data_IF_987350806320
#
_entry.id   IF_987350806320
#
_cell.length_a   1.000
_cell.length_b   1.000
_cell.length_c   1.000
_cell.angle_alpha   90.00
_cell.angle_beta   90.00
_cell.angle_gamma   90.00
#
_symmetry.space_group_name_H-M   'P 1'
#
loop_
_entity.id
_entity.type
_entity.pdbx_description
1 polymer ?
#
# COMPACT_ATOMS: atom_id res chain seq x y z
N UNK A 1 -11.67 -13.07 12.86
CA UNK A 1 -11.44 -12.45 11.34
C UNK A 1 -9.92 -13.69 11.06
N UNK A 2 -10.18 -13.93 9.88
CA UNK A 2 -9.67 -14.57 8.90
C UNK A 2 -8.21 -13.88 8.85
N UNK A 3 -7.29 -15.18 8.21
CA UNK A 3 -6.44 -14.24 7.73
C UNK A 3 -6.08 -14.12 6.49
N UNK A 4 -6.80 -14.16 5.59
CA UNK A 4 -7.25 -13.85 4.03
C UNK A 4 -7.98 -12.70 4.61
N UNK A 5 -8.86 -12.35 4.68
CA UNK A 5 -9.30 -11.17 5.23
C UNK A 5 -8.22 -10.25 5.48
N UNK A 6 -7.19 -10.44 6.86
CA UNK A 6 -6.29 -9.61 7.31
C UNK A 6 -5.35 -8.66 5.20
N UNK A 7 -4.86 -9.70 5.27
CA UNK A 7 -4.47 -9.55 3.81
C UNK A 7 -5.37 -8.71 2.74
N UNK A 8 -6.41 -8.92 2.62
CA UNK A 8 -7.31 -8.65 1.75
C UNK A 8 -7.56 -6.84 2.05
N UNK A 9 -7.36 -6.82 3.42
CA UNK A 9 -7.75 -5.31 3.84
C UNK A 9 -6.23 -4.66 4.17
N UNK A 10 -5.07 -5.27 4.17
CA UNK A 10 -3.87 -4.64 3.55
C UNK A 10 -3.61 -4.23 2.03
N UNK A 11 -4.24 -5.65 1.21
CA UNK A 11 -3.81 -5.22 -0.30
C UNK A 11 -4.77 -3.68 -0.54
N UNK A 12 -6.08 -3.88 -0.06
CA UNK A 12 -7.01 -2.26 -0.26
C UNK A 12 -6.10 -1.20 0.31
N UNK A 13 -5.85 -1.08 1.84
CA UNK A 13 -4.96 -0.39 2.45
C UNK A 13 -3.71 0.32 1.80
N UNK A 14 -2.95 -0.45 0.86
CA UNK A 14 -2.02 0.29 -0.43
C UNK A 14 -2.53 0.69 -1.61
N UNK A 15 -3.81 0.52 -1.59
CA UNK A 15 -4.29 1.31 -3.23
C UNK A 15 -4.08 2.56 -2.91
N UNK A 16 -4.18 3.65 -4.34
CA UNK A 16 -4.83 4.86 -3.70
C UNK A 16 -6.52 4.89 -3.71
N UNK A 17 -7.61 6.15 -3.01
CA UNK A 17 -8.21 6.46 -2.83
C UNK A 17 -9.11 6.31 -5.03
N UNK A 18 -7.89 7.13 -5.40
CA UNK A 18 -7.98 7.31 -7.19
C UNK A 18 -8.10 6.37 -7.89
N UNK A 19 -7.46 4.86 -7.53
CA UNK A 19 -7.92 3.58 -8.09
C UNK A 19 -8.84 3.12 -8.15
N UNK A 20 -9.80 3.74 -7.00
CA UNK A 20 -11.25 3.12 -6.73
C UNK A 20 -12.06 4.25 -7.18
N UNK A 21 -11.67 5.14 -8.05
CA UNK A 21 -12.39 6.30 -8.73
C UNK A 21 -13.08 7.32 -7.79
N UNK A 22 -12.24 7.25 -6.52
CA UNK A 22 -12.58 8.17 -5.84
C UNK A 22 -11.83 9.59 -5.66
N UNK A 23 -12.30 10.95 -6.08
CA UNK A 23 -11.86 11.91 -6.21
C UNK A 23 -11.85 12.53 -5.16
N UNK A 24 -12.94 12.52 -3.55
CA UNK A 24 -13.05 13.41 -3.19
C UNK A 24 -12.09 13.51 -1.75
N UNK A 25 -10.70 12.82 -2.21
CA UNK A 25 -9.79 12.76 -1.02
C UNK A 25 -8.53 11.67 -1.71
N UNK A 26 -7.28 12.35 -1.31
CA UNK A 26 -5.97 11.79 -2.14
C UNK A 26 -5.05 11.04 -1.36
N UNK A 27 -5.85 10.42 -0.13
CA UNK A 27 -4.81 9.56 0.82
C UNK A 27 -6.21 9.17 2.03
N UNK A 28 -5.85 7.67 2.41
CA UNK A 28 -6.85 6.91 3.15
C UNK A 28 -6.57 7.41 4.71
N UNK A 29 -7.92 7.84 4.96
CA UNK A 29 -7.72 7.87 6.13
C UNK A 29 -8.35 6.52 7.01
N UNK A 30 -8.23 5.95 8.50
CA UNK A 30 -8.61 4.68 9.27
C UNK A 30 -10.30 4.68 8.94
N UNK A 31 -11.23 5.95 8.66
CA UNK A 31 -12.62 5.84 8.60
C UNK A 31 -12.87 5.77 7.34
N UNK A 32 -12.08 6.70 6.42
CA UNK A 32 -12.11 6.33 4.81
C UNK A 32 -12.30 4.97 4.48
N UNK A 33 -11.59 4.07 5.17
CA UNK A 33 -11.31 2.59 4.64
C UNK A 33 -11.74 2.14 5.53
N UNK A 34 -12.35 1.80 6.44
CA UNK A 34 -13.53 1.02 7.41
C UNK A 34 -14.68 1.52 6.39
N UNK A 35 -15.35 2.28 5.81
CA UNK A 35 -16.53 2.76 4.80
C UNK A 35 -16.57 2.23 3.97
N UNK A 36 -15.10 2.48 2.96
CA UNK A 36 -14.86 1.40 1.84
C UNK A 36 -14.83 0.29 1.72
N UNK A 37 -14.21 -0.19 2.94
CA UNK A 37 -14.11 -2.22 2.95
C UNK A 37 -15.10 -2.78 3.51
N UNK A 38 -16.45 -1.77 4.50
CA UNK A 38 -17.95 -2.44 4.10
C UNK A 38 -18.69 -1.98 2.84
N UNK A 39 -18.54 -0.94 2.32
CA UNK A 39 -19.02 -0.90 0.63
C UNK A 39 -18.81 -2.17 -0.09
N UNK A 40 -17.41 -2.29 0.08
CA UNK A 40 -17.00 -3.59 -1.18
C UNK A 40 -17.36 -4.83 -0.58
N UNK A 41 -18.04 -5.16 1.15
CA UNK A 41 -18.39 -6.11 1.25
C UNK A 41 -17.18 -7.35 1.68
N UNK A 42 -16.09 -6.72 1.82
CA UNK A 42 -14.78 -7.72 2.42
C UNK A 42 -14.86 -7.44 4.06
N UNK A 43 -15.41 -6.12 5.05
CA UNK A 43 -16.14 -6.59 6.21
C UNK A 43 -17.86 -6.44 6.69
N UNK A 44 -18.40 -7.12 7.55
CA UNK A 44 -19.27 -6.50 7.86
C UNK A 44 -19.11 -5.34 8.90
N UNK A 45 -18.37 -5.54 9.48
CA UNK A 45 -18.33 -4.28 10.26
C UNK A 45 -16.93 -4.20 10.67
N UNK A 46 -15.86 -3.00 10.75
CA UNK A 46 -14.40 -3.09 11.66
C UNK A 46 -14.66 -2.09 12.02
N UNK A 47 -13.51 -2.05 13.54
CA UNK A 47 -13.27 -1.09 14.04
C UNK A 47 -12.48 -0.49 14.26
N UNK A 48 -12.48 0.85 14.04
CA UNK A 48 -10.95 1.75 14.18
C UNK A 48 -9.88 1.23 14.63
N UNK A 49 -9.68 0.52 15.89
CA UNK A 49 -8.62 0.11 16.57
C UNK A 49 -8.31 -1.17 15.68
N UNK A 50 -9.05 -2.11 15.84
CA UNK A 50 -8.99 -3.40 14.66
C UNK A 50 -8.20 -3.22 13.30
N UNK A 51 -8.74 -2.27 12.60
CA UNK A 51 -8.00 -2.08 11.14
C UNK A 51 -6.50 -1.41 11.52
N UNK A 52 -6.54 -0.50 12.99
CA UNK A 52 -5.00 0.19 13.12
C UNK A 52 -4.08 -1.00 13.19
N UNK A 53 -4.47 -2.11 14.17
CA UNK A 53 -3.84 -3.29 15.03
C UNK A 53 -3.59 -4.19 13.28
N UNK A 54 -4.53 -4.50 12.33
CA UNK A 54 -3.85 -5.26 10.98
C UNK A 54 -3.32 -4.55 10.13
N UNK A 55 -3.75 -2.82 9.77
CA UNK A 55 -2.45 -2.33 9.28
C UNK A 55 -1.43 -2.54 10.11
N UNK A 56 -0.86 -1.76 11.38
CA UNK A 56 0.41 -2.21 11.91
C UNK A 56 0.90 -3.63 11.36
N UNK A 57 0.79 -5.01 11.94
CA UNK A 57 0.97 -5.84 11.67
C UNK A 57 1.24 -6.04 10.22
N UNK A 58 0.56 -5.88 9.36
CA UNK A 58 1.04 -5.16 7.99
C UNK A 58 1.93 -4.45 7.61
N UNK A 59 2.54 -3.63 8.42
CA UNK A 59 3.59 -2.80 8.08
C UNK A 59 2.56 -1.51 6.66
N UNK A 60 1.71 -1.62 7.03
CA UNK A 60 1.08 -0.04 6.15
C UNK A 60 1.22 1.15 6.85
N UNK A 61 1.79 1.77 6.07
CA UNK A 61 1.85 3.63 6.75
C UNK A 61 1.39 4.69 5.65
N UNK A 62 0.41 5.25 5.60
CA UNK A 62 0.13 6.57 5.16
C UNK A 62 1.14 7.69 5.56
N UNK A 63 2.33 7.45 5.76
CA UNK A 63 3.05 8.65 5.57
C UNK A 63 2.31 9.57 3.99
N UNK A 64 2.61 11.27 4.29
CA UNK A 64 2.58 12.14 3.50
C UNK A 64 4.01 11.70 2.07
N UNK A 65 3.66 10.62 1.63
CA UNK A 65 4.59 10.51 0.78
C UNK A 65 3.82 10.94 -0.58
N UNK A 66 3.71 11.67 -1.95
CA UNK A 66 2.88 11.58 -2.79
C UNK A 66 2.61 10.53 -4.06
N UNK A 67 1.70 10.04 -3.68
CA UNK A 67 1.42 8.87 -4.37
C UNK A 67 1.75 9.19 -6.05
N UNK A 68 3.07 8.27 -5.99
CA UNK A 68 3.39 8.10 -7.54
C UNK A 68 2.19 7.20 -7.81
N UNK A 69 0.96 7.32 -8.40
CA UNK A 69 -0.26 6.71 -8.92
C UNK A 69 0.53 6.33 -10.82
N UNK A 70 0.18 5.22 -11.27
CA UNK A 70 0.41 4.99 -12.68
C UNK A 70 -1.20 5.56 -13.14
N UNK A 71 -0.86 6.44 -14.29
CA UNK A 71 -2.42 6.85 -14.96
C UNK A 71 -2.97 5.87 -15.34
N UNK A 72 -2.71 4.49 -15.83
CA UNK A 72 -2.60 3.42 -16.18
C UNK A 72 -3.84 2.93 -16.14
N UNK A 73 -4.81 2.63 -16.85
CA UNK A 73 -6.37 2.06 -16.74
C UNK A 73 -6.10 0.52 -16.09
N UNK A 74 -5.17 -0.47 -16.62
CA UNK A 74 -5.00 -1.65 -16.28
C UNK A 74 -3.98 -1.78 -15.00
N UNK A 75 -3.36 -0.29 -13.84
CA UNK A 75 -2.30 -0.36 -13.21
C UNK A 75 -3.19 -1.30 -11.75
N UNK A 76 -4.45 -1.58 -11.50
CA UNK A 76 -4.93 -2.47 -10.98
C UNK A 76 -4.55 -4.28 -11.20
N UNK A 77 -4.37 -4.50 -12.44
CA UNK A 77 -4.16 -6.03 -12.84
C UNK A 77 -2.95 -5.90 -12.83
N UNK A 78 -2.40 -5.14 -13.51
CA UNK A 78 -0.93 -5.53 -13.42
C UNK A 78 0.19 -4.99 -12.14
N UNK A 79 -0.20 -4.27 -11.18
CA UNK A 79 -0.36 -5.08 -9.38
C UNK A 79 -0.51 -6.42 -9.02
N UNK A 80 -1.60 -6.74 -9.22
CA UNK A 80 -2.10 -7.89 -9.13
C UNK A 80 -1.23 -8.83 -9.08
N UNK A 81 -0.64 -8.74 -11.01
CA UNK A 81 0.12 -9.81 -11.47
C UNK A 81 1.93 -9.62 -11.02
N UNK A 82 1.90 -8.48 -10.74
CA UNK A 82 3.57 -8.49 -10.12
C UNK A 82 3.40 -9.01 -8.47
N UNK A 83 2.37 -8.84 -8.00
CA UNK A 83 2.02 -9.40 -6.63
C UNK A 83 2.12 -11.28 -6.69
N UNK A 84 1.60 -11.82 -7.57
CA UNK A 84 1.16 -12.90 -7.87
C UNK A 84 2.79 -13.60 -8.25
N UNK A 85 4.09 -12.78 -8.79
CA UNK A 85 5.57 -13.32 -8.92
C UNK A 85 6.01 -13.58 -7.43
N UNK A 86 5.33 -12.69 -6.89
CA UNK A 86 6.25 -13.20 -4.88
C UNK A 86 5.48 -14.03 -4.42
N UNK A 87 4.11 -14.57 -4.53
CA UNK A 87 3.51 -15.50 -3.86
C UNK A 87 3.86 -17.06 -4.40
N UNK A 88 3.86 -16.90 -6.37
CA UNK A 88 3.73 -17.97 -6.83
C UNK A 88 5.31 -17.72 -8.23
N UNK A 89 6.54 -17.86 -7.82
CA UNK A 89 7.22 -17.79 -8.24
C UNK A 89 7.33 -18.90 -9.39
N UNK A 90 7.74 -18.81 -10.58
CA UNK A 90 7.66 -19.77 -11.85
C UNK A 90 8.81 -20.77 -11.54
N UNK A 91 8.37 -21.94 -11.58
CA UNK A 91 9.36 -23.40 -11.54
C UNK A 91 10.95 -22.62 -12.42
N UNK A 92 10.63 -22.68 -13.31
CA UNK A 92 11.92 -22.62 -14.43
C UNK A 92 12.47 -21.13 -14.33
N UNK A 93 12.04 -20.16 -13.38
CA UNK A 93 12.51 -18.86 -13.67
C UNK A 93 13.04 -18.56 -12.62
N UNK A 94 13.60 -17.13 -12.22
CA UNK A 94 13.94 -15.95 -11.52
C UNK A 94 13.13 -14.73 -11.72
N UNK A 95 12.93 -14.51 -10.38
CA UNK A 95 12.07 -12.86 -10.12
C UNK A 95 13.30 -11.73 -10.05
N UNK A 96 13.31 -10.77 -10.52
CA UNK A 96 14.11 -9.90 -10.45
C UNK A 96 13.51 -8.79 -10.54
N UNK A 97 13.56 -7.59 -9.51
CA UNK A 97 13.30 -6.30 -9.38
C UNK A 97 14.17 -5.42 -9.79
N UNK A 98 14.21 -4.63 -10.82
CA UNK A 98 15.19 -3.59 -11.01
C UNK A 98 14.32 -2.10 -10.88
N UNK A 99 14.68 -1.05 -10.26
CA UNK A 99 13.89 0.28 -10.15
C UNK A 99 15.39 1.30 -10.18
N UNK A 100 15.18 2.19 -11.20
CA UNK A 100 16.43 3.35 -11.62
C UNK A 100 16.52 4.11 -10.07
N UNK A 101 17.73 4.01 -9.69
CA UNK A 101 17.12 4.83 -8.30
C UNK A 101 17.67 6.80 -8.89
N UNK A 102 16.48 7.54 -8.93
CA UNK A 102 16.73 8.66 -9.25
C UNK A 102 17.88 9.48 -8.67
N UNK A 103 18.01 10.85 -9.53
CA UNK A 103 19.74 11.12 -8.94
C UNK A 103 20.04 11.14 -7.66
N UNK A 104 21.00 10.25 -7.13
CA UNK A 104 21.07 10.76 -5.56
C UNK A 104 22.29 11.72 -5.60
N UNK A 105 21.54 12.59 -4.61
CA UNK A 105 22.09 13.92 -4.56
C UNK A 105 23.61 13.57 -3.32
N UNK A 106 24.37 13.32 -4.07
CA UNK A 106 25.80 13.04 -3.17
C UNK A 106 26.56 14.09 -2.35
N UNK A 107 25.25 15.43 -2.02
CA UNK A 107 26.19 16.10 -1.62
C UNK A 107 26.08 15.86 0.20
N UNK A 108 27.42 16.23 0.44
CA UNK A 108 27.43 15.60 2.30
C UNK A 108 26.76 16.79 2.61
N UNK A 109 25.87 16.60 3.61
CA UNK A 109 25.11 17.20 4.32
C UNK A 109 25.82 17.09 5.61
N UNK A 110 26.01 18.56 6.23
CA UNK A 110 27.11 18.31 7.86
C UNK A 110 25.78 17.88 8.66
N UNK A 111 25.94 16.66 9.51
CA UNK A 111 25.21 16.28 10.52
C UNK A 111 25.20 16.95 11.73
N UNK A 112 23.94 17.18 11.81
CA UNK A 112 23.69 17.66 13.28
C UNK A 112 24.24 16.86 14.44
N UNK A 113 25.36 17.37 15.05
CA UNK A 113 26.28 17.09 16.54
C UNK A 113 24.64 17.04 17.48
N UNK A 114 24.27 16.08 17.79
CA UNK A 114 22.96 15.72 18.86
C UNK A 114 24.00 16.40 20.05
N UNK A 115 23.76 17.33 20.87
CA UNK A 115 23.64 17.92 22.16
C UNK A 115 23.44 16.97 22.87
N UNK A 116 24.40 16.14 24.01
CA UNK A 116 23.81 15.31 24.81
C UNK A 116 23.11 16.02 26.53
#
# INVERSE_FOLDING_TARGET
MNDEVRERICLIARTSPADWKITAFSTWSLSRLAEHLVKHKVTVAISRETLRRILRAGKVSWKTTTWKASTGPEFIAQMHRILALYVTPPADGRVICVDEFGPLNLMPRRARRGVR
#
